data_IF_066571018737
#
_entry.id   IF_066571018737
#
_cell.length_a   1.000
_cell.length_b   1.000
_cell.length_c   1.000
_cell.angle_alpha   90.00
_cell.angle_beta   90.00
_cell.angle_gamma   90.00
#
_symmetry.space_group_name_H-M   'P 1'
#
loop_
_entity.id
_entity.type
_entity.pdbx_description
1 polymer ?
#
# COMPACT_ATOMS: atom_id res chain seq x y z
N UNK A 1 -13.26 -6.65 -11.32
CA UNK A 1 -13.54 -5.50 -12.50
C UNK A 1 -14.86 -5.29 -12.68
N UNK A 2 -16.00 -6.60 -12.69
CA UNK A 2 -17.49 -5.90 -13.09
C UNK A 2 -18.13 -5.34 -12.04
N UNK A 3 -17.88 -4.92 -11.04
CA UNK A 3 -18.14 -4.14 -10.05
C UNK A 3 -17.74 -2.98 -9.94
N UNK A 4 -16.64 -2.99 -10.92
CA UNK A 4 -15.85 -1.18 -10.59
C UNK A 4 -16.22 -0.65 -12.18
N UNK A 5 -16.71 -1.55 -13.17
CA UNK A 5 -17.08 -1.28 -15.16
C UNK A 5 -15.53 -1.11 -15.44
N UNK A 6 -14.29 -1.43 -15.14
CA UNK A 6 -12.92 -0.84 -15.10
C UNK A 6 -12.76 -1.87 -16.67
N UNK A 7 -12.26 -1.39 -17.60
CA UNK A 7 -11.65 -1.71 -19.07
C UNK A 7 -10.17 -2.95 -18.08
N UNK A 8 -9.22 -2.01 -17.12
CA UNK A 8 -8.34 -2.38 -16.98
C UNK A 8 -8.20 -2.17 -15.38
N UNK A 9 -7.28 -2.89 -14.41
CA UNK A 9 -7.04 -3.10 -13.10
C UNK A 9 -5.70 -3.42 -13.12
N UNK A 10 -4.50 -2.68 -12.24
CA UNK A 10 -2.85 -2.62 -12.51
C UNK A 10 -2.67 -2.68 -10.83
N UNK A 11 -2.26 -3.60 -10.49
CA UNK A 11 -1.86 -3.32 -9.18
C UNK A 11 -0.37 -4.74 -8.52
N UNK A 12 0.21 -4.26 -7.17
CA UNK A 12 1.49 -5.02 -6.79
C UNK A 12 1.03 -6.09 -5.67
N UNK A 13 1.53 -7.13 -5.97
CA UNK A 13 1.08 -8.26 -4.99
C UNK A 13 1.91 -8.24 -3.64
N UNK A 14 2.45 -7.36 -3.53
CA UNK A 14 3.77 -7.27 -2.27
C UNK A 14 2.32 -5.90 -1.13
N UNK A 15 1.45 -5.58 -2.15
CA UNK A 15 0.53 -4.24 -1.18
C UNK A 15 -0.64 -5.48 -0.97
N UNK A 16 -0.76 -6.56 -1.23
CA UNK A 16 -1.88 -7.50 -0.96
C UNK A 16 -0.97 -8.75 -0.09
N UNK A 17 -0.42 -8.76 0.53
CA UNK A 17 0.46 -9.99 1.08
C UNK A 17 1.55 -10.52 0.00
N UNK A 18 1.43 -10.38 -0.88
CA UNK A 18 2.42 -11.01 -2.18
C UNK A 18 3.52 -11.38 -2.06
N UNK A 19 4.64 -11.10 -2.88
CA UNK A 19 5.80 -11.60 -3.02
C UNK A 19 6.21 -10.32 -3.30
N UNK A 20 7.07 -9.39 -3.32
CA UNK A 20 8.13 -8.49 -4.03
C UNK A 20 8.41 -8.74 -5.51
N UNK A 21 8.33 -7.53 -6.25
CA UNK A 21 8.94 -7.97 -7.96
C UNK A 21 7.76 -8.82 -9.35
N UNK A 22 5.99 -8.51 -8.34
CA UNK A 22 5.21 -9.19 -9.05
C UNK A 22 4.49 -7.84 -9.18
N UNK A 23 3.94 -7.25 -10.25
CA UNK A 23 2.85 -6.92 -10.79
C UNK A 23 1.69 -7.38 -11.82
N UNK A 24 0.57 -7.37 -11.78
CA UNK A 24 -0.55 -7.70 -12.47
C UNK A 24 -1.44 -6.52 -13.59
N UNK A 25 -1.51 -7.27 -14.25
CA UNK A 25 -2.67 -6.29 -15.15
C UNK A 25 -3.46 -7.45 -15.13
N UNK A 26 -4.82 -6.49 -15.07
CA UNK A 26 -5.39 -7.39 -15.51
C UNK A 26 -6.43 -6.58 -15.88
N UNK A 27 -7.62 -7.35 -17.20
CA UNK A 27 -8.43 -6.24 -17.79
C UNK A 27 -9.48 -7.69 -19.09
N UNK A 28 -10.37 -6.67 -19.42
CA UNK A 28 -11.16 -6.94 -20.34
C UNK A 28 -10.46 -7.58 -21.52
N UNK A 29 -10.73 -8.94 -22.26
CA UNK A 29 -10.28 -9.25 -23.17
C UNK A 29 -9.84 -8.61 -24.55
N UNK A 30 -11.53 -7.81 -24.83
CA UNK A 30 -10.86 -7.24 -26.17
C UNK A 30 -10.43 -5.50 -25.49
N UNK A 31 -10.62 -5.32 -24.54
CA UNK A 31 -9.61 -3.88 -24.07
C UNK A 31 -7.60 -3.81 -24.26
N UNK A 32 -7.39 -5.80 -23.41
CA UNK A 32 -6.21 -6.37 -23.25
C UNK A 32 -5.48 -6.13 -25.16
N UNK A 33 -6.45 -6.73 -25.95
CA UNK A 33 -6.23 -6.94 -27.21
C UNK A 33 -5.62 -5.69 -28.00
N UNK A 34 -6.28 -4.58 -27.77
CA UNK A 34 -5.90 -3.58 -28.22
C UNK A 34 -4.58 -2.89 -27.92
N UNK A 35 -3.77 -3.62 -26.59
CA UNK A 35 -2.30 -3.09 -25.99
C UNK A 35 -1.26 -3.53 -27.16
N UNK A 36 -0.33 -2.51 -27.17
CA UNK A 36 0.70 -3.17 -28.13
C UNK A 36 1.76 -3.31 -27.11
N UNK A 37 2.75 -4.33 -26.76
CA UNK A 37 3.93 -4.54 -26.31
C UNK A 37 4.88 -3.44 -25.84
N UNK A 38 5.03 -3.08 -24.95
CA UNK A 38 6.04 -1.95 -24.66
C UNK A 38 7.44 -2.08 -24.52
N UNK A 39 7.90 -3.64 -24.55
CA UNK A 39 9.27 -4.35 -24.37
C UNK A 39 9.11 -5.26 -25.17
N UNK A 40 10.37 -5.87 -25.70
CA UNK A 40 10.22 -7.01 -26.85
C UNK A 40 11.23 -8.24 -26.36
N UNK A 41 11.31 -8.83 -26.12
CA UNK A 41 12.12 -10.41 -25.59
C UNK A 41 11.43 -11.34 -26.03
N UNK A 42 12.01 -13.06 -25.13
CA UNK A 42 12.04 -14.11 -26.04
C UNK A 42 10.25 -14.26 -24.95
N UNK A 43 9.73 -15.44 -25.70
CA UNK A 43 8.35 -16.03 -25.87
C UNK A 43 7.27 -15.00 -26.07
N UNK A 44 7.22 -13.96 -26.34
CA UNK A 44 6.59 -12.92 -26.98
C UNK A 44 6.45 -12.92 -28.56
N UNK A 45 6.63 -13.50 -28.91
CA UNK A 45 7.22 -13.45 -30.28
C UNK A 45 6.93 -15.07 -31.06
N UNK A 46 6.10 -14.82 -32.12
CA UNK A 46 5.77 -15.96 -32.97
C UNK A 46 6.74 -16.09 -34.10
N UNK A 47 7.16 -15.57 -34.74
CA UNK A 47 7.44 -15.14 -36.15
C UNK A 47 8.57 -14.04 -35.74
N UNK A 48 10.08 -13.89 -36.40
CA UNK A 48 10.52 -12.76 -36.71
C UNK A 48 11.08 -13.04 -38.15
N UNK A 49 11.50 -12.08 -38.67
CA UNK A 49 11.85 -12.65 -40.34
C UNK A 49 12.67 -10.41 -40.21
N UNK A 50 12.93 -10.81 -41.70
CA UNK A 50 13.93 -9.01 -41.85
C UNK A 50 12.87 -8.26 -42.24
N UNK A 51 11.26 -8.36 -42.67
CA UNK A 51 10.07 -7.41 -43.29
C UNK A 51 9.32 -7.54 -42.15
N UNK A 52 9.21 -8.38 -41.11
CA UNK A 52 8.02 -8.36 -40.41
C UNK A 52 8.36 -9.08 -38.78
N UNK A 53 7.41 -9.05 -38.45
CA UNK A 53 7.71 -8.93 -36.89
C UNK A 53 6.34 -9.40 -36.32
N UNK A 54 5.67 -10.80 -36.25
CA UNK A 54 4.37 -11.37 -35.42
C UNK A 54 4.89 -11.61 -34.18
N UNK A 55 3.37 -11.53 -33.09
CA UNK A 55 3.92 -11.72 -31.58
C UNK A 55 2.98 -12.70 -31.79
N UNK A 56 3.14 -13.51 -30.51
CA UNK A 56 2.45 -14.67 -29.60
C UNK A 56 0.91 -13.32 -29.19
N UNK A 57 0.35 -14.92 -29.15
CA UNK A 57 -1.46 -14.29 -28.87
C UNK A 57 -1.05 -14.08 -26.91
N UNK A 58 -1.98 -13.70 -26.74
CA UNK A 58 -2.44 -12.88 -25.28
C UNK A 58 -2.78 -14.20 -24.22
N UNK A 59 -1.72 -14.11 -22.99
CA UNK A 59 -1.10 -13.18 -22.71
C UNK A 59 0.34 -13.17 -22.89
N UNK A 60 1.03 -13.81 -23.57
CA UNK A 60 2.22 -14.10 -24.17
C UNK A 60 2.91 -12.68 -24.72
N UNK A 61 2.16 -11.83 -25.47
CA UNK A 61 3.00 -10.87 -26.12
C UNK A 61 3.08 -9.11 -25.53
N UNK A 62 2.11 -9.58 -24.27
CA UNK A 62 2.63 -8.52 -23.27
C UNK A 62 3.38 -9.07 -22.11
N UNK A 63 4.37 -9.85 -22.47
CA UNK A 63 4.89 -10.62 -21.19
C UNK A 63 6.54 -10.96 -21.93
N UNK A 64 7.12 -9.82 -22.00
CA UNK A 64 8.46 -10.06 -22.50
C UNK A 64 9.32 -10.95 -21.58
N UNK A 65 10.06 -11.54 -22.12
CA UNK A 65 11.28 -12.56 -21.14
C UNK A 65 10.62 -13.66 -20.48
N UNK A 66 11.60 -14.18 -19.82
CA UNK A 66 11.43 -14.97 -18.73
C UNK A 66 10.99 -14.66 -17.52
N UNK A 67 9.55 -15.08 -17.05
CA UNK A 67 8.35 -14.50 -16.00
C UNK A 67 9.18 -14.87 -14.56
N UNK A 68 9.06 -14.13 -13.48
CA UNK A 68 9.21 -14.35 -12.18
C UNK A 68 8.72 -15.48 -11.82
N UNK A 69 8.79 -16.75 -12.28
CA UNK A 69 8.33 -17.77 -11.93
C UNK A 69 8.12 -18.31 -10.28
N UNK A 70 8.82 -18.05 -9.47
CA UNK A 70 8.95 -18.48 -8.65
C UNK A 70 8.16 -17.16 -7.41
N UNK A 71 8.03 -15.46 -8.17
CA UNK A 71 6.94 -14.60 -7.24
C UNK A 71 5.45 -15.11 -8.20
N UNK A 72 4.93 -15.66 -8.73
CA UNK A 72 4.01 -15.98 -9.91
C UNK A 72 3.21 -17.35 -8.99
N UNK A 73 4.33 -18.06 -8.43
CA UNK A 73 3.90 -19.51 -7.81
C UNK A 73 3.36 -18.99 -6.10
N UNK A 74 4.12 -18.42 -5.61
CA UNK A 74 3.95 -17.73 -5.03
C UNK A 74 2.84 -16.70 -4.55
N UNK A 75 2.65 -15.87 -5.24
CA UNK A 75 1.12 -15.08 -5.01
C UNK A 75 0.39 -16.07 -5.26
N UNK A 76 0.36 -17.13 -5.97
CA UNK A 76 -0.89 -17.75 -6.33
C UNK A 76 -1.61 -18.79 -4.92
N UNK A 77 -0.81 -18.70 -4.25
CA UNK A 77 -0.61 -19.61 -2.97
C UNK A 77 -0.85 -18.34 -1.66
N UNK A 78 -0.90 -17.08 -1.91
CA UNK A 78 -1.23 -16.17 -1.36
C UNK A 78 -2.50 -15.63 -1.42
N UNK A 79 -3.13 -15.75 -2.89
CA UNK A 79 -4.03 -15.63 -3.18
C UNK A 79 -5.53 -16.56 -2.55
N UNK A 80 -5.05 -17.86 -2.67
CA UNK A 80 -5.45 -19.33 -2.03
C UNK A 80 -6.06 -19.52 -0.94
N UNK A 81 -4.75 -18.68 -0.04
CA UNK A 81 -5.35 -18.12 1.70
C UNK A 81 -5.78 -16.92 1.62
N UNK A 82 -6.02 -15.94 0.80
CA UNK A 82 -6.84 -14.76 0.99
C UNK A 82 -8.01 -15.32 0.55
N UNK A 83 -9.01 -16.25 -0.51
CA UNK A 83 -9.63 -16.84 -0.27
C UNK A 83 -10.27 -17.41 1.18
N UNK A 84 -9.75 -17.67 1.86
CA UNK A 84 -10.29 -18.25 3.55
C UNK A 84 -10.81 -17.32 3.98
N UNK A 85 -10.27 -16.15 3.97
CA UNK A 85 -10.68 -14.80 4.91
C UNK A 85 -12.02 -13.87 4.78
N UNK A 86 -12.89 -13.85 5.78
CA UNK A 86 -13.63 -12.50 5.63
C UNK A 86 -13.21 -11.51 5.36
N UNK A 87 -12.84 -10.59 4.03
CA UNK A 87 -12.54 -9.74 4.10
C UNK A 87 -12.80 -8.29 4.56
N UNK A 88 -14.22 -8.48 4.80
CA UNK A 88 -15.16 -7.31 5.52
C UNK A 88 -15.10 -7.12 6.47
N UNK A 89 -15.35 -8.59 7.09
CA UNK A 89 -14.61 -8.42 8.62
C UNK A 89 -13.13 -7.72 8.89
N UNK A 90 -12.34 -8.51 8.27
CA UNK A 90 -11.17 -8.15 8.61
C UNK A 90 -10.83 -6.41 8.23
N UNK A 91 -11.26 -6.10 7.23
CA UNK A 91 -11.27 -4.55 6.65
C UNK A 91 -11.68 -3.86 7.88
N UNK A 92 -13.01 -3.92 8.35
CA UNK A 92 -14.36 -3.56 9.75
C UNK A 92 -13.31 -3.39 10.80
N UNK A 93 -12.46 -4.52 10.87
CA UNK A 93 -11.67 -4.38 12.06
C UNK A 93 -10.40 -3.49 12.48
N UNK A 94 -9.69 -3.67 11.64
CA UNK A 94 -8.30 -2.60 11.18
C UNK A 94 -8.70 -1.43 10.63
N UNK A 95 -9.83 -1.09 9.99
CA UNK A 95 -10.75 0.53 10.79
C UNK A 95 -11.44 0.26 12.20
N UNK A 96 -11.81 -0.18 12.94
CA UNK A 96 -11.80 0.02 13.86
C UNK A 96 -10.78 0.36 15.14
N UNK A 97 -9.48 -0.16 14.69
CA UNK A 97 -8.28 0.45 15.35
C UNK A 97 -7.58 1.48 14.63
N UNK A 98 -7.89 1.56 13.49
CA UNK A 98 -7.34 2.95 13.09
C UNK A 98 -8.37 4.46 13.80
N UNK A 99 -9.79 3.74 13.63
CA UNK A 99 -10.77 5.27 14.69
C UNK A 99 -10.23 5.35 16.00
N UNK A 100 -10.20 4.47 16.88
CA UNK A 100 -9.74 4.35 18.23
C UNK A 100 -8.66 5.13 17.69
N UNK A 101 -7.62 4.74 16.86
CA UNK A 101 -6.61 5.76 17.35
C UNK A 101 -6.93 7.20 17.20
N UNK A 102 -7.66 7.28 15.88
CA UNK A 102 -7.88 8.91 15.63
C UNK A 102 -8.51 9.44 16.93
N UNK A 103 -9.29 8.75 17.98
CA UNK A 103 -10.06 9.17 18.93
C UNK A 103 -9.09 10.03 19.84
N UNK A 104 -8.15 9.06 20.15
CA UNK A 104 -7.18 9.44 21.17
C UNK A 104 -6.61 10.46 20.74
N UNK A 105 -5.70 10.08 19.32
CA UNK A 105 -4.90 11.18 19.12
C UNK A 105 -5.44 12.42 19.49
N UNK A 106 -6.77 12.81 19.14
CA UNK A 106 -7.47 14.30 19.39
C UNK A 106 -7.01 14.90 20.83
N UNK A 107 -7.04 13.58 21.63
CA UNK A 107 -6.78 14.21 22.88
C UNK A 107 -5.06 15.09 23.07
N UNK A 108 -4.68 15.17 22.07
CA UNK A 108 -3.49 15.78 22.39
C UNK A 108 -3.28 17.43 21.85
N UNK A 109 -2.97 18.32 22.61
CA UNK A 109 -3.05 19.14 22.07
C UNK A 109 -2.60 20.05 20.75
N UNK A 110 -1.85 19.50 20.60
CA UNK A 110 -0.48 19.78 19.54
C UNK A 110 -0.52 19.21 18.06
N UNK A 111 -1.54 17.80 18.40
CA UNK A 111 -1.83 16.56 17.08
C UNK A 111 -3.24 17.38 16.07
N UNK A 112 -2.58 17.35 15.03
CA UNK A 112 -3.21 17.62 13.94
C UNK A 112 -3.51 16.64 12.88
N UNK A 113 -4.77 16.32 12.74
CA UNK A 113 -4.60 14.81 11.67
C UNK A 113 -5.86 15.17 10.44
N UNK A 114 -4.70 14.31 9.39
CA UNK A 114 -5.54 13.98 8.24
C UNK A 114 -6.11 13.50 7.92
N UNK A 115 -7.30 13.02 7.95
CA UNK A 115 -7.94 12.17 7.52
C UNK A 115 -9.09 11.93 6.25
N UNK A 116 -9.50 11.18 5.58
CA UNK A 116 -10.25 10.87 4.64
C UNK A 116 -11.69 10.90 5.56
N UNK A 117 -12.80 11.75 4.75
CA UNK A 117 -13.88 11.65 5.07
C UNK A 117 -14.67 10.21 5.34
N UNK A 118 -14.45 9.38 4.55
CA UNK A 118 -14.34 7.82 4.43
C UNK A 118 -13.50 6.92 5.94
N UNK A 119 -14.04 6.26 6.23
CA UNK A 119 -13.26 5.00 6.99
C UNK A 119 -12.27 4.75 6.40
N UNK A 120 -11.00 4.65 6.97
CA UNK A 120 -10.06 3.83 6.38
C UNK A 120 -8.65 3.26 8.24
N UNK A 121 -8.70 2.14 7.38
CA UNK A 121 -6.91 1.83 8.21
C UNK A 121 -5.77 2.49 8.55
N UNK A 122 -5.84 3.49 7.92
CA UNK A 122 -4.56 4.67 7.61
C UNK A 122 -4.80 5.82 8.63
N UNK A 123 -3.64 6.31 9.72
CA UNK A 123 -4.16 7.38 10.35
C UNK A 123 -2.85 8.30 9.97
N UNK A 124 -3.19 9.72 9.17
CA UNK A 124 -1.95 10.86 9.01
C UNK A 124 -1.92 11.49 10.30
N UNK A 125 -1.31 11.98 10.62
CA UNK A 125 -1.27 13.14 11.67
C UNK A 125 0.67 13.71 11.75
N UNK A 126 0.80 14.87 12.39
CA UNK A 126 1.41 15.27 12.86
C UNK A 126 1.22 16.22 14.36
N UNK A 127 2.77 16.70 14.90
CA UNK A 127 2.64 17.56 16.20
C UNK A 127 3.29 18.89 16.00
N UNK A 128 2.37 19.70 16.06
CA UNK A 128 3.20 20.99 15.97
C UNK A 128 4.04 21.26 16.76
N UNK A 129 5.17 21.64 16.42
CA UNK A 129 6.43 22.15 16.73
C UNK A 129 7.44 20.98 17.03
N UNK A 130 7.06 19.89 16.05
CA UNK A 130 8.25 18.73 16.69
C UNK A 130 7.88 17.81 15.36
N UNK A 131 9.83 17.61 15.18
CA UNK A 131 9.78 16.98 13.69
C UNK A 131 9.28 15.56 13.76
N UNK A 132 8.34 15.55 12.56
CA UNK A 132 8.25 14.06 12.15
C UNK A 132 9.01 13.03 12.21
N UNK A 133 10.45 13.37 11.50
CA UNK A 133 11.79 12.22 11.87
C UNK A 133 12.08 11.92 13.29
N UNK A 134 12.16 13.09 14.40
CA UNK A 134 12.82 12.27 15.63
C UNK A 134 11.78 11.81 15.73
N UNK A 135 9.86 12.50 16.14
CA UNK A 135 9.02 11.58 16.61
C UNK A 135 9.15 10.00 16.14
N UNK A 136 9.46 9.84 15.37
CA UNK A 136 9.45 8.59 14.48
C UNK A 136 10.65 8.00 14.68
N UNK A 137 11.77 8.71 14.55
CA UNK A 137 13.61 7.61 15.47
C UNK A 137 12.71 7.30 16.77
N UNK A 138 12.46 8.20 17.83
CA UNK A 138 12.00 7.91 19.59
C UNK A 138 10.92 6.64 19.30
N UNK A 139 10.25 6.51 18.53
CA UNK A 139 8.90 5.55 18.19
C UNK A 139 9.85 4.41 17.80
N UNK A 140 10.67 4.12 16.89
CA UNK A 140 11.40 3.24 16.20
C UNK A 140 12.50 2.68 17.22
N UNK A 141 13.11 3.39 18.04
CA UNK A 141 14.26 2.87 19.21
C UNK A 141 13.28 2.07 20.08
N UNK A 142 11.57 2.31 20.26
CA UNK A 142 10.66 1.29 21.23
C UNK A 142 9.90 0.81 20.51
N UNK A 143 10.18 0.17 19.47
CA UNK A 143 9.93 -1.21 18.15
C UNK A 143 8.19 -0.51 18.01
N UNK A 144 8.26 0.73 17.49
CA UNK A 144 6.82 1.10 17.26
C UNK A 144 6.96 1.72 15.83
N UNK A 145 6.76 0.41 14.96
CA UNK A 145 7.13 1.36 13.74
C UNK A 145 5.99 1.65 12.55
N UNK A 146 6.25 2.78 12.27
CA UNK A 146 5.30 4.05 11.15
C UNK A 146 6.19 4.78 10.32
N UNK A 147 5.23 5.14 9.44
CA UNK A 147 5.93 5.56 8.62
C UNK A 147 5.96 7.40 8.56
N UNK A 148 7.16 8.09 8.11
CA UNK A 148 7.36 8.86 8.11
C UNK A 148 8.27 9.53 6.83
N UNK A 149 7.69 10.61 6.26
CA UNK A 149 7.57 11.62 4.91
C UNK A 149 6.29 11.97 4.27
N UNK A 150 6.53 12.13 2.98
CA UNK A 150 5.51 12.49 1.87
C UNK A 150 4.40 11.31 1.62
N UNK A 151 4.74 10.27 1.72
CA UNK A 151 3.79 9.31 1.10
C UNK A 151 3.75 8.91 -0.18
N UNK A 152 4.76 9.62 -1.27
CA UNK A 152 4.30 9.72 -2.46
C UNK A 152 2.83 10.52 -2.98
N UNK A 153 2.86 11.39 -2.19
CA UNK A 153 1.38 12.30 -2.17
C UNK A 153 1.75 14.18 -1.79
N UNK A 154 3.30 14.13 -2.08
CA UNK A 154 3.73 15.54 -2.32
C UNK A 154 2.55 16.91 -2.59
N UNK A 155 1.99 16.56 -3.83
CA UNK A 155 1.38 17.45 -3.76
C UNK A 155 0.07 17.92 -3.00
N UNK A 156 -0.89 16.80 -2.51
CA UNK A 156 -1.34 16.83 -1.51
C UNK A 156 -0.51 17.47 0.14
N UNK A 157 -0.12 17.31 0.00
CA UNK A 157 0.68 17.29 1.54
C UNK A 157 1.07 19.26 1.21
N UNK A 158 1.62 19.57 0.30
CA UNK A 158 1.80 21.05 0.01
C UNK A 158 0.59 21.84 0.43
N UNK A 159 -0.61 21.10 -1.19
CA UNK A 159 -2.04 21.93 0.05
C UNK A 159 -2.31 22.46 1.17
N UNK A 160 -1.89 21.24 1.99
CA UNK A 160 -1.68 21.27 3.40
C UNK A 160 -1.50 21.92 4.04
N UNK A 161 0.09 22.43 3.53
CA UNK A 161 1.10 23.37 4.45
C UNK A 161 1.71 22.39 4.95
N UNK A 162 1.91 21.14 4.66
CA UNK A 162 3.18 20.27 5.37
C UNK A 162 4.07 19.46 3.96
N UNK A 163 5.06 19.03 4.55
CA UNK A 163 6.34 18.32 3.88
C UNK A 163 5.86 17.27 4.64
N UNK A 164 6.03 16.75 5.06
CA UNK A 164 6.18 15.47 6.00
C UNK A 164 4.98 15.00 6.97
N UNK A 165 4.39 13.98 6.99
CA UNK A 165 3.63 13.66 8.09
C UNK A 165 3.98 11.59 8.47
N UNK A 166 3.45 11.49 9.93
CA UNK A 166 3.60 10.33 10.03
C UNK A 166 2.30 9.33 9.71
N UNK A 167 2.47 8.41 9.71
CA UNK A 167 1.19 7.17 9.07
C UNK A 167 1.38 6.39 9.68
N UNK A 168 0.31 5.98 10.72
CA UNK A 168 0.14 4.97 11.45
C UNK A 168 -0.76 3.79 10.06
N UNK A 169 -0.76 2.61 9.96
CA UNK A 169 -0.84 1.81 9.14
C UNK A 169 -1.73 0.60 9.64
N UNK A 170 -2.97 0.07 9.98
CA UNK A 170 -3.24 -0.84 10.10
C UNK A 170 -3.81 -1.99 9.80
N UNK A 171 -3.96 -3.91 9.44
CA UNK A 171 -3.94 -4.64 9.16
C UNK A 171 -4.58 -5.40 9.70
N UNK A 172 -5.48 -6.27 9.98
CA UNK A 172 -5.86 -7.34 10.50
C UNK A 172 -5.23 -7.97 11.11
N UNK A 173 -3.46 -8.24 11.10
CA UNK A 173 -2.82 -8.73 12.15
C UNK A 173 -2.22 -7.99 13.49
N UNK A 174 -3.17 -6.41 13.21
CA UNK A 174 -2.52 -5.87 14.54
C UNK A 174 -3.56 -6.30 15.48
N UNK A 175 -3.37 -5.76 16.75
CA UNK A 175 -3.98 -6.32 18.23
C UNK A 175 -4.84 -4.58 18.69
N UNK A 176 -5.35 -4.68 19.85
CA UNK A 176 -5.48 -3.69 20.75
C UNK A 176 -4.26 -3.51 21.10
N UNK A 177 -3.40 -4.48 21.87
CA UNK A 177 -2.34 -4.48 22.50
C UNK A 177 -1.38 -3.36 21.65
N UNK A 178 -0.84 -3.55 20.19
CA UNK A 178 -0.47 -2.71 19.54
C UNK A 178 -0.88 -1.30 19.71
N UNK A 179 -1.97 -0.87 19.30
CA UNK A 179 -2.42 0.23 19.75
C UNK A 179 -1.73 1.01 20.74
N UNK A 180 -2.24 0.00 22.48
CA UNK A 180 -1.90 0.45 23.90
C UNK A 180 -0.56 0.64 23.72
N UNK A 181 0.68 0.22 23.22
CA UNK A 181 1.88 -0.22 23.22
C UNK A 181 2.32 1.18 22.30
N UNK A 182 1.82 1.63 20.99
CA UNK A 182 1.80 3.32 20.08
C UNK A 182 1.65 4.18 21.18
N UNK A 183 0.30 4.18 21.52
CA UNK A 183 0.25 5.56 23.03
C UNK A 183 1.16 5.47 23.87
N UNK A 184 1.87 4.55 24.94
CA UNK A 184 2.30 4.30 25.73
C UNK A 184 3.76 4.88 25.39
N UNK A 185 4.77 4.57 24.06
CA UNK A 185 5.38 4.59 23.29
C UNK A 185 5.41 6.37 23.29
N UNK A 186 4.45 7.11 22.57
CA UNK A 186 4.27 8.19 22.24
C UNK A 186 3.78 8.98 23.17
N UNK A 187 3.12 8.75 24.49
CA UNK A 187 3.39 9.73 25.66
C UNK A 187 4.91 9.86 25.85
N UNK A 188 5.63 8.85 26.32
CA UNK A 188 7.45 8.75 26.26
C UNK A 188 8.01 9.92 25.35
N UNK A 189 7.86 9.57 23.90
CA UNK A 189 8.76 10.63 23.14
C UNK A 189 8.26 11.79 23.22
N UNK A 190 6.71 12.26 23.15
CA UNK A 190 6.40 13.61 23.48
C UNK A 190 7.39 14.14 24.63
N UNK A 191 7.46 13.47 25.78
CA UNK A 191 8.19 14.26 27.07
C UNK A 191 9.90 14.14 26.61
N UNK A 192 10.08 13.54 25.89
CA UNK A 192 11.49 12.96 25.68
C UNK A 192 11.52 14.49 24.95
N UNK A 193 10.80 15.07 24.07
CA UNK A 193 10.62 16.24 22.74
C UNK A 193 9.95 17.18 23.63
N UNK A 194 9.57 17.38 24.86
CA UNK A 194 9.39 18.89 25.25
C UNK A 194 10.49 19.59 26.26
N UNK A 195 11.57 18.63 26.52
CA UNK A 195 12.85 19.51 26.90
C UNK A 195 13.60 20.19 25.88
#
# INVERSE_FOLDING_TARGET
MQALDADFIAFSAHKIYGPNGIGILSGKLSSLSLLQPLFYGGKMIERVSHECITFADLPYRLEAGTPNIAGVIGFGAVLDWLKKWDFQAAEAYAVALAEQSKVRLKNYPNCRLFNSPQPSSVVCFVFDGIAASDLATLLSEQKIALRVGEHCAQPYLARLGERTTLRLSFAPYNSQQDVDAFFAALDKSLELLAC
#
